data_IF_675854751794
#
_entry.id   IF_675854751794
#
_cell.length_a   1.000
_cell.length_b   1.000
_cell.length_c   1.000
_cell.angle_alpha   90.00
_cell.angle_beta   90.00
_cell.angle_gamma   90.00
#
_symmetry.space_group_name_H-M   'P 1'
#
loop_
_entity.id
_entity.type
_entity.pdbx_description
1 polymer ?
#
# COMPACT_ATOMS: atom_id res chain seq x y z
N UNK A 1 -4.55 -27.62 -45.46
CA UNK A 1 -4.33 -26.09 -45.65
C UNK A 1 -5.06 -25.25 -44.34
N UNK A 2 -6.76 -25.18 -44.33
CA UNK A 2 -7.08 -24.72 -43.03
C UNK A 2 -6.24 -25.00 -41.45
N UNK A 3 -6.03 -26.49 -41.48
CA UNK A 3 -5.30 -26.89 -40.22
C UNK A 3 -3.76 -25.61 -39.82
N UNK A 4 -3.34 -25.80 -40.77
CA UNK A 4 -1.86 -24.80 -40.82
C UNK A 4 -2.04 -23.60 -40.46
N UNK A 5 -2.99 -22.74 -41.04
CA UNK A 5 -3.30 -21.46 -40.12
C UNK A 5 -3.98 -21.37 -39.27
N UNK A 6 -4.65 -22.20 -38.63
CA UNK A 6 -5.13 -22.46 -37.23
C UNK A 6 -3.77 -22.60 -36.08
N UNK A 7 -3.06 -23.67 -36.58
CA UNK A 7 -2.02 -24.15 -35.78
C UNK A 7 -1.24 -22.69 -35.40
N UNK A 8 -0.96 -21.75 -36.39
CA UNK A 8 -0.07 -20.65 -36.77
C UNK A 8 -0.95 -19.65 -35.79
N UNK A 9 -2.25 -19.19 -35.78
CA UNK A 9 -3.28 -18.55 -34.96
C UNK A 9 -2.96 -18.64 -33.74
N UNK A 10 -3.46 -19.73 -33.01
CA UNK A 10 -3.06 -20.75 -31.78
C UNK A 10 -1.59 -19.79 -31.26
N UNK A 11 -0.81 -20.13 -32.15
CA UNK A 11 0.90 -20.06 -31.53
C UNK A 11 1.07 -18.43 -31.14
N UNK A 12 0.44 -17.62 -32.12
CA UNK A 12 0.48 -16.32 -32.31
C UNK A 12 -0.42 -15.73 -30.48
N UNK A 13 -1.33 -16.08 -30.74
CA UNK A 13 -2.91 -15.91 -29.46
C UNK A 13 -1.70 -16.54 -27.95
N UNK A 14 -0.95 -17.79 -28.20
CA UNK A 14 -0.19 -17.95 -26.50
C UNK A 14 0.76 -17.03 -26.49
N UNK A 15 1.55 -16.66 -27.85
CA UNK A 15 2.48 -15.36 -27.23
C UNK A 15 2.21 -14.05 -26.78
N UNK A 16 0.84 -13.85 -27.30
CA UNK A 16 -0.10 -12.24 -26.71
C UNK A 16 -0.03 -12.55 -25.71
N UNK A 17 -0.42 -13.81 -25.16
CA UNK A 17 -1.25 -13.70 -23.83
C UNK A 17 0.21 -14.19 -22.91
N UNK A 18 1.31 -14.50 -23.08
CA UNK A 18 2.24 -14.41 -22.53
C UNK A 18 2.91 -13.11 -22.41
N UNK A 19 2.88 -11.98 -22.76
CA UNK A 19 3.04 -10.97 -22.75
C UNK A 19 2.56 -9.88 -22.10
N UNK A 20 1.05 -10.26 -22.07
CA UNK A 20 0.01 -9.72 -20.93
C UNK A 20 0.11 -10.00 -19.71
N UNK A 21 0.34 -11.41 -19.50
CA UNK A 21 1.16 -11.76 -18.08
C UNK A 21 2.50 -11.47 -17.71
N UNK A 22 3.58 -11.05 -18.11
CA UNK A 22 4.31 -10.27 -18.09
C UNK A 22 4.55 -8.86 -17.46
N UNK A 23 2.98 -8.15 -18.60
CA UNK A 23 3.44 -6.98 -18.57
C UNK A 23 2.19 -6.51 -17.06
N UNK A 24 1.59 -7.51 -16.56
CA UNK A 24 0.75 -7.51 -15.29
C UNK A 24 1.40 -7.32 -14.34
N UNK A 25 2.73 -7.89 -14.24
CA UNK A 25 3.98 -7.82 -12.81
C UNK A 25 4.22 -6.64 -12.82
N UNK A 26 4.79 -5.71 -14.19
CA UNK A 26 5.41 -4.55 -13.95
C UNK A 26 4.22 -3.62 -13.41
N UNK A 27 3.18 -3.35 -14.16
CA UNK A 27 2.75 -2.29 -12.93
C UNK A 27 2.02 -2.77 -11.71
N UNK A 28 2.13 -4.30 -11.41
CA UNK A 28 1.63 -4.74 -10.09
C UNK A 28 2.88 -4.58 -9.27
N UNK A 29 4.13 -4.19 -9.13
CA UNK A 29 5.17 -3.88 -9.16
C UNK A 29 5.15 -2.58 -8.45
N UNK A 30 4.85 -1.38 -8.97
CA UNK A 30 4.35 0.04 -9.30
C UNK A 30 3.51 0.24 -8.13
N UNK A 31 2.74 -0.71 -8.29
CA UNK A 31 1.33 -0.49 -7.55
C UNK A 31 1.66 -0.83 -5.81
N UNK A 32 2.25 -1.98 -5.95
CA UNK A 32 3.09 -2.24 -4.81
C UNK A 32 3.87 -1.29 -4.31
N UNK A 33 4.86 -1.17 -4.42
CA UNK A 33 5.79 0.00 -4.22
C UNK A 33 5.56 0.93 -3.81
N UNK A 34 3.89 1.82 -3.96
CA UNK A 34 2.95 2.88 -3.79
C UNK A 34 2.38 2.55 -2.53
N UNK A 35 2.06 1.91 -2.79
CA UNK A 35 1.17 1.14 -1.02
C UNK A 35 2.02 0.73 -0.01
N UNK A 36 3.24 0.28 -0.26
CA UNK A 36 4.46 0.21 0.73
C UNK A 36 4.71 1.82 1.45
N UNK A 37 5.09 1.93 0.62
CA UNK A 37 5.68 3.90 0.84
C UNK A 37 4.23 4.99 1.38
N UNK A 38 3.04 4.36 0.99
CA UNK A 38 1.70 5.10 1.97
C UNK A 38 1.41 4.21 2.99
N UNK A 39 1.82 3.00 3.42
CA UNK A 39 1.91 2.43 4.55
C UNK A 39 2.58 3.16 5.86
N UNK A 40 4.03 3.06 5.12
CA UNK A 40 5.38 3.05 6.02
C UNK A 40 5.25 4.64 6.19
N UNK A 41 4.34 5.67 5.53
CA UNK A 41 4.55 7.27 6.00
C UNK A 41 2.85 7.14 7.12
N UNK A 42 1.96 6.39 6.98
CA UNK A 42 0.96 6.59 7.66
C UNK A 42 1.90 6.05 9.25
N UNK A 43 2.51 5.06 9.16
CA UNK A 43 2.87 4.44 10.35
C UNK A 43 3.49 5.42 10.86
N UNK A 44 4.91 6.22 10.18
CA UNK A 44 5.87 7.22 10.72
C UNK A 44 4.47 8.46 11.68
N UNK A 45 3.72 8.76 11.16
CA UNK A 45 2.79 9.93 10.93
C UNK A 45 1.94 9.37 12.22
N UNK A 46 1.86 8.29 12.16
CA UNK A 46 0.71 8.07 13.65
C UNK A 46 1.50 7.86 14.73
N UNK A 47 2.56 7.83 14.73
CA UNK A 47 3.28 7.65 15.84
C UNK A 47 3.87 8.86 16.41
N UNK A 48 4.09 10.29 15.42
CA UNK A 48 4.60 11.53 15.85
C UNK A 48 3.02 11.84 16.25
N UNK A 49 2.15 11.94 15.71
CA UNK A 49 0.79 12.36 16.22
C UNK A 49 0.70 12.10 17.39
N UNK A 50 0.40 10.91 17.87
CA UNK A 50 0.39 9.99 18.66
C UNK A 50 1.68 10.57 20.15
N UNK A 51 2.86 10.71 19.52
CA UNK A 51 3.76 11.52 20.65
C UNK A 51 3.14 12.96 21.06
N UNK A 52 2.74 13.53 20.25
CA UNK A 52 2.42 15.36 20.35
C UNK A 52 0.69 14.77 21.48
N UNK A 53 0.35 14.19 21.37
CA UNK A 53 -1.08 13.94 21.71
C UNK A 53 -0.56 13.43 23.25
N UNK A 54 0.16 12.50 23.54
CA UNK A 54 0.51 12.18 24.68
C UNK A 54 1.26 13.44 25.94
N UNK A 55 2.20 14.37 25.38
CA UNK A 55 2.97 15.32 25.42
C UNK A 55 1.30 16.17 26.22
N UNK A 56 0.83 16.68 25.19
CA UNK A 56 -0.10 17.60 25.20
C UNK A 56 -1.10 17.13 26.60
N UNK A 57 -1.70 16.20 26.53
CA UNK A 57 -2.10 15.58 27.65
C UNK A 57 -1.16 15.28 28.86
N UNK A 58 -0.28 15.05 28.86
CA UNK A 58 0.72 15.10 30.44
C UNK A 58 0.92 16.61 30.82
N UNK A 59 1.11 17.53 30.40
CA UNK A 59 1.24 18.86 30.25
C UNK A 59 -0.15 19.48 30.69
N UNK A 60 -1.60 19.06 30.17
CA UNK A 60 -3.20 19.25 30.77
C UNK A 60 -3.00 18.64 32.22
N UNK A 61 -2.57 17.23 32.19
CA UNK A 61 -3.01 16.19 34.09
C UNK A 61 -2.14 17.60 35.15
N UNK A 62 -0.72 17.92 34.09
CA UNK A 62 -0.06 18.46 35.32
C UNK A 62 -0.60 19.95 35.85
N UNK A 63 -1.28 20.79 34.70
CA UNK A 63 -1.75 21.99 35.09
C UNK A 63 -3.41 21.90 36.19
N UNK A 64 -3.61 21.09 35.53
CA UNK A 64 -5.10 20.29 36.07
C UNK A 64 -5.27 19.35 37.20
N UNK A 65 -5.02 19.96 38.52
CA UNK A 65 -5.23 19.28 39.62
C UNK A 65 -6.83 18.33 40.18
N UNK A 66 -7.14 18.60 39.16
CA UNK A 66 -8.58 18.15 39.19
C UNK A 66 -9.70 17.26 37.30
N UNK A 67 -8.60 17.05 36.35
CA UNK A 67 -8.89 16.45 35.63
C UNK A 67 -8.60 14.90 35.43
N UNK A 68 -9.13 13.81 36.29
CA UNK A 68 -9.07 12.47 36.31
C UNK A 68 -9.61 11.86 34.98
N UNK A 69 -9.18 12.34 34.38
CA UNK A 69 -9.52 11.65 32.48
C UNK A 69 -7.40 10.94 32.04
N UNK A 70 -7.58 9.88 32.24
CA UNK A 70 -6.78 8.72 32.29
C UNK A 70 -6.40 9.34 30.71
N UNK A 71 -5.21 9.54 30.08
CA UNK A 71 -5.23 9.66 28.05
C UNK A 71 -4.57 7.66 27.95
N UNK A 72 -5.05 7.21 26.80
CA UNK A 72 -4.82 5.60 26.60
C UNK A 72 -3.98 6.17 25.11
#
# INVERSE_FOLDING_TARGET
>A
MLEFLVIQLNMLNARRQSERGASAVEYGLLVAGIAALIVAVVFLFGGFVKGIFSSTCTSIDTQSTAITGTCS
#
